data_IF_004590764838
#
_entry.id   IF_004590764838
#
_cell.length_a   1.000
_cell.length_b   1.000
_cell.length_c   1.000
_cell.angle_alpha   90.00
_cell.angle_beta   90.00
_cell.angle_gamma   90.00
#
_symmetry.space_group_name_H-M   'P 1'
#
loop_
_entity.id
_entity.type
_entity.pdbx_description
1 polymer ?
#
# COMPACT_ATOMS: atom_id res chain seq x y z
N UNK A 1 -17.97 21.89 17.75
CA UNK A 1 -17.46 20.49 17.74
C UNK A 1 -15.68 21.33 17.35
N UNK A 2 -15.06 21.53 18.11
CA UNK A 2 -13.82 22.31 17.86
C UNK A 2 -13.35 21.22 16.78
N UNK A 3 -12.22 21.86 15.78
CA UNK A 3 -11.37 21.44 14.90
C UNK A 3 -10.31 21.28 15.65
N UNK A 4 -9.62 20.07 16.28
CA UNK A 4 -8.29 20.20 16.56
C UNK A 4 -7.33 20.10 15.70
N UNK A 5 -6.43 21.48 15.49
CA UNK A 5 -5.71 21.35 14.79
C UNK A 5 -4.32 20.71 15.19
N UNK A 6 -3.88 20.23 14.64
CA UNK A 6 -2.78 18.95 14.83
C UNK A 6 -1.31 19.84 14.56
N UNK A 7 -0.50 20.29 15.35
CA UNK A 7 0.68 20.95 15.10
C UNK A 7 1.69 20.21 14.72
N UNK A 8 2.68 20.44 13.73
CA UNK A 8 3.42 19.99 13.03
C UNK A 8 4.42 18.89 13.76
N UNK A 9 4.85 18.85 15.19
CA UNK A 9 5.23 18.39 15.54
C UNK A 9 4.49 16.45 15.90
N UNK A 10 3.08 16.85 16.08
CA UNK A 10 2.39 15.86 16.13
C UNK A 10 2.21 14.90 14.89
N UNK A 11 2.65 15.64 13.52
CA UNK A 11 2.21 15.02 12.46
C UNK A 11 3.74 14.32 11.82
N UNK A 12 4.88 15.07 12.66
CA UNK A 12 6.52 14.42 12.19
C UNK A 12 6.09 13.06 13.28
N UNK A 13 5.85 13.16 14.30
CA UNK A 13 5.67 11.75 14.91
C UNK A 13 4.82 11.06 14.49
N UNK A 14 3.49 11.27 14.05
CA UNK A 14 2.86 10.09 13.41
C UNK A 14 3.09 9.70 11.76
N UNK A 15 3.94 10.40 11.05
CA UNK A 15 4.67 9.70 10.36
C UNK A 15 6.12 9.32 10.57
N UNK A 16 6.59 9.49 11.13
CA UNK A 16 7.83 8.17 11.75
C UNK A 16 7.18 7.23 12.10
N UNK A 17 6.11 7.35 13.05
CA UNK A 17 5.54 5.88 13.40
C UNK A 17 4.79 5.07 11.95
N UNK A 18 4.35 5.94 11.54
CA UNK A 18 3.96 5.06 9.88
C UNK A 18 5.02 5.12 8.84
N UNK A 19 5.82 5.44 8.85
CA UNK A 19 7.49 5.04 7.94
C UNK A 19 8.06 3.57 8.22
N UNK A 20 8.06 3.24 10.27
CA UNK A 20 8.04 2.15 10.41
C UNK A 20 7.40 1.16 10.16
N UNK A 21 6.36 0.76 9.51
CA UNK A 21 4.85 0.02 8.95
C UNK A 21 5.35 0.18 7.88
N UNK A 22 5.78 1.20 6.79
CA UNK A 22 6.00 0.77 5.56
C UNK A 22 6.67 -0.51 5.18
N UNK A 23 8.20 -0.62 5.67
CA UNK A 23 8.58 -1.74 5.34
C UNK A 23 7.79 -3.06 5.44
N UNK A 24 6.86 -3.61 7.00
CA UNK A 24 6.19 -4.41 7.02
C UNK A 24 5.25 -4.75 6.03
N UNK A 25 4.53 -3.60 5.82
CA UNK A 25 3.54 -3.27 4.36
C UNK A 25 4.10 -3.83 3.30
N UNK A 26 4.90 -3.24 2.68
CA UNK A 26 5.77 -3.94 1.52
C UNK A 26 6.11 -5.35 1.45
N UNK A 27 6.59 -5.65 3.22
CA UNK A 27 6.99 -6.96 2.90
C UNK A 27 5.38 -8.09 2.60
N UNK A 28 4.61 -7.61 3.34
CA UNK A 28 3.61 -8.52 3.23
C UNK A 28 2.56 -7.92 1.68
N UNK A 29 3.18 -7.22 0.98
CA UNK A 29 2.46 -7.21 -0.46
C UNK A 29 4.13 -8.03 -1.14
N UNK A 30 4.96 -8.06 -0.89
CA UNK A 30 5.86 -8.90 -1.59
C UNK A 30 5.67 -10.54 -1.74
N UNK A 31 4.93 -10.98 -1.02
CA UNK A 31 4.30 -12.41 -0.91
C UNK A 31 2.96 -12.58 -2.05
N UNK A 32 2.37 -10.88 -2.40
CA UNK A 32 0.91 -10.35 -3.56
C UNK A 32 2.15 -10.16 -4.42
N UNK A 33 2.90 -9.75 -4.52
CA UNK A 33 3.24 -9.31 -5.79
C UNK A 33 4.33 -9.72 -6.32
N UNK A 34 4.61 -10.99 -6.87
CA UNK A 34 5.37 -11.97 -7.20
C UNK A 34 7.35 -11.26 -7.95
N UNK A 35 7.16 -10.16 -7.83
CA UNK A 35 8.46 -9.74 -8.77
C UNK A 35 8.97 -7.71 -7.99
N UNK A 36 10.35 -7.99 -7.73
CA UNK A 36 10.55 -6.77 -7.32
C UNK A 36 10.36 -5.96 -8.03
N UNK A 37 10.39 -5.86 -9.36
CA UNK A 37 9.86 -4.58 -10.29
C UNK A 37 8.28 -4.15 -10.04
N UNK A 38 7.45 -5.19 -9.74
CA UNK A 38 6.01 -4.94 -9.56
C UNK A 38 5.74 -4.24 -8.17
N UNK A 39 6.48 -4.78 -7.32
CA UNK A 39 6.61 -3.98 -6.16
C UNK A 39 7.27 -2.74 -6.06
N UNK A 40 8.34 -2.25 -6.83
CA UNK A 40 8.65 -1.07 -7.14
C UNK A 40 7.64 -0.30 -7.72
N UNK A 41 6.89 -0.56 -9.24
CA UNK A 41 5.80 0.42 -9.81
C UNK A 41 4.87 0.26 -9.00
N UNK A 42 4.68 -0.64 -7.26
CA UNK A 42 3.17 -0.28 -6.68
C UNK A 42 3.87 1.03 -5.77
N UNK A 43 5.12 0.71 -5.31
CA UNK A 43 5.57 1.74 -4.47
C UNK A 43 5.42 3.10 -5.01
N UNK A 44 5.82 3.47 -6.61
CA UNK A 44 5.50 4.21 -7.70
C UNK A 44 4.40 4.52 -7.44
N UNK A 45 3.27 4.35 -7.60
CA UNK A 45 1.80 4.49 -7.96
C UNK A 45 1.40 5.03 -6.54
N UNK A 46 1.77 4.67 -5.44
CA UNK A 46 1.43 5.02 -4.03
C UNK A 46 1.65 6.56 -3.86
N UNK A 47 3.30 6.33 -3.65
CA UNK A 47 3.64 7.66 -3.89
C UNK A 47 3.63 9.14 -4.06
N UNK A 48 3.71 8.60 -5.65
CA UNK A 48 3.00 9.94 -6.60
C UNK A 48 1.13 10.05 -6.24
N UNK A 49 0.26 8.74 -6.35
CA UNK A 49 -0.95 9.68 -5.24
C UNK A 49 -0.72 10.50 -4.54
N UNK A 50 0.14 10.29 -3.46
CA UNK A 50 0.62 10.80 -1.93
C UNK A 50 1.11 12.65 -2.33
N UNK A 51 1.72 12.64 -3.21
CA UNK A 51 2.42 13.60 -3.53
C UNK A 51 1.66 14.87 -4.75
N UNK A 52 0.54 13.84 -4.98
CA UNK A 52 0.12 15.27 -5.66
C UNK A 52 -1.35 15.25 -5.08
N UNK A 53 -1.68 14.24 -3.92
CA UNK A 53 -3.06 15.32 -2.61
C UNK A 53 -2.09 16.37 -2.06
N UNK A 54 -0.84 16.29 -1.74
CA UNK A 54 -0.21 17.52 -1.69
C UNK A 54 0.02 18.60 -2.06
N UNK A 55 0.11 18.56 -3.12
CA UNK A 55 -0.14 19.31 -4.36
C UNK A 55 -1.15 20.14 -4.77
N UNK A 56 -2.43 19.38 -3.87
CA UNK A 56 -3.94 19.93 -4.05
C UNK A 56 -3.91 20.38 -2.91
N UNK A 57 -3.13 21.06 -2.10
CA UNK A 57 -3.52 21.48 -0.84
C UNK A 57 -4.02 20.50 0.52
N UNK A 58 -4.18 19.09 -0.05
CA UNK A 58 -4.76 18.47 1.03
C UNK A 58 -3.71 18.25 2.58
N UNK A 59 -4.46 17.92 3.54
CA UNK A 59 -3.03 18.44 4.78
C UNK A 59 -2.64 16.75 4.54
N UNK A 60 -1.57 17.24 5.22
CA UNK A 60 -0.59 16.43 4.90
C UNK A 60 -1.01 14.87 5.70
N UNK A 61 -1.90 15.04 6.98
CA UNK A 61 -2.45 13.63 7.18
C UNK A 61 -3.80 13.02 6.52
N UNK A 62 -4.73 14.12 6.18
CA UNK A 62 -5.45 13.32 5.38
C UNK A 62 -4.86 13.01 4.24
N UNK A 63 -3.99 13.59 3.10
CA UNK A 63 -3.63 12.69 2.00
C UNK A 63 -2.26 11.17 2.73
N UNK A 64 -2.44 11.54 3.55
CA UNK A 64 -1.33 10.14 4.15
C UNK A 64 -2.57 8.43 4.39
N UNK A 65 -3.59 8.84 4.76
CA UNK A 65 -4.65 8.45 5.43
C UNK A 65 -5.06 8.21 3.87
N UNK A 66 -5.54 8.73 2.73
CA UNK A 66 -6.05 8.33 1.55
C UNK A 66 -5.06 7.55 0.99
N UNK A 67 -3.44 7.88 0.76
CA UNK A 67 -2.75 6.84 0.37
C UNK A 67 -2.43 5.51 0.83
N UNK A 68 -2.61 5.34 1.91
CA UNK A 68 -3.41 3.99 2.59
C UNK A 68 -3.83 3.31 2.50
N UNK A 69 -5.25 3.81 2.42
CA UNK A 69 -6.16 3.62 2.00
C UNK A 69 -6.55 2.70 0.49
N UNK A 70 -5.95 3.87 -0.28
CA UNK A 70 -5.27 3.39 -2.01
C UNK A 70 -4.41 2.34 -2.08
N UNK A 71 -3.62 2.16 -1.23
CA UNK A 71 -2.44 1.21 -0.71
C UNK A 71 -2.94 -0.23 -0.60
N UNK A 72 -4.27 -0.20 0.44
CA UNK A 72 -4.91 -1.34 0.28
C UNK A 72 -6.09 -1.71 -0.53
N UNK A 73 -6.72 -0.68 -0.88
CA UNK A 73 -7.60 -1.37 -2.07
C UNK A 73 -7.20 -1.67 -3.39
N UNK A 74 -5.50 -1.28 -3.84
CA UNK A 74 -4.67 -2.21 -4.89
C UNK A 74 -4.82 -3.61 -4.28
N UNK A 75 -4.01 -3.80 -2.90
CA UNK A 75 -3.81 -4.79 -2.50
C UNK A 75 -4.91 -6.26 -2.67
N UNK A 76 -6.01 -5.59 -2.18
CA UNK A 76 -7.44 -6.04 -2.37
C UNK A 76 -7.94 -6.91 -3.55
N UNK A 77 -7.46 -6.16 -4.37
CA UNK A 77 -7.97 -6.01 -5.91
C UNK A 77 -6.62 -7.08 -6.38
N UNK A 78 -5.52 -6.79 -5.99
CA UNK A 78 -4.22 -8.24 -6.14
C UNK A 78 -4.42 -9.67 -5.79
N UNK A 79 -5.79 -9.59 -4.73
CA UNK A 79 -6.06 -11.04 -3.85
C UNK A 79 -7.01 -11.97 -4.82
N UNK A 80 -7.43 -11.83 -5.59
CA UNK A 80 -8.48 -12.40 -5.90
C UNK A 80 -7.40 -13.55 -7.62
N UNK A 81 -6.56 -12.62 -7.96
CA UNK A 81 -5.63 -12.86 -9.52
C UNK A 81 -4.92 -13.97 -8.67
N UNK A 82 -4.57 -13.69 -7.00
CA UNK A 82 -3.48 -14.69 -6.70
C UNK A 82 -3.96 -16.19 -6.56
N UNK A 83 -5.19 -16.08 -5.79
CA UNK A 83 -6.05 -17.15 -5.65
C UNK A 83 -6.74 -18.19 -7.12
N UNK A 84 -6.56 -17.72 -8.25
CA UNK A 84 -6.41 -18.26 -9.51
C UNK A 84 -5.37 -19.09 -9.96
N UNK A 85 -4.29 -18.29 -9.84
CA UNK A 85 -2.84 -18.85 -10.02
C UNK A 85 -2.25 -19.54 -9.18
N UNK A 86 -2.84 -19.99 -7.24
CA UNK A 86 -2.71 -20.92 -6.77
C UNK A 86 -3.01 -21.99 -7.55
N UNK A 87 -4.58 -22.15 -7.65
CA UNK A 87 -5.14 -23.31 -8.10
C UNK A 87 -4.90 -23.83 -9.44
N UNK A 88 -4.36 -22.83 -10.11
CA UNK A 88 -4.20 -23.77 -11.66
C UNK A 88 -2.67 -24.14 -11.42
N UNK A 89 -2.19 -23.47 -10.67
CA UNK A 89 -0.82 -24.24 -10.55
C UNK A 89 -0.96 -25.50 -9.48
N UNK A 90 -1.44 -25.74 -8.74
CA UNK A 90 -1.81 -27.09 -7.79
C UNK A 90 -2.47 -27.90 -8.57
N UNK A 91 -3.00 -27.70 -9.69
CA UNK A 91 -3.90 -28.29 -11.06
C UNK A 91 -3.01 -28.88 -11.91
N UNK A 92 -2.07 -28.16 -12.31
CA UNK A 92 -1.06 -28.77 -13.35
C UNK A 92 -0.06 -29.74 -12.22
N UNK A 93 0.30 -29.28 -11.23
CA UNK A 93 1.31 -30.66 -10.56
C UNK A 93 0.67 -31.56 -10.39
N UNK A 94 -0.76 -31.78 -10.33
CA UNK A 94 -1.29 -32.41 -9.52
C UNK A 94 -1.98 -33.86 -11.61
N UNK A 95 -1.32 -33.00 -12.26
CA UNK A 95 -1.79 -33.62 -13.58
C UNK A 95 -0.76 -34.59 -14.23
N UNK A 96 0.51 -34.17 -13.16
CA UNK A 96 2.22 -34.62 -14.03
C UNK A 96 2.10 -35.35 -12.98
N UNK A 97 1.90 -36.34 -11.58
CA UNK A 97 1.70 -37.29 -10.96
C UNK A 97 0.95 -38.38 -11.09
#
# INVERSE_FOLDING_TARGET
MSKEEWGPEEVAQLLDKIADKIPALLKGLRDVVYSAEAGEQFGKAVGAFYSELLKQGIPQEQAMEMAKNYMISLRDLAKPSLKLGEKEIEKELKKES
#
